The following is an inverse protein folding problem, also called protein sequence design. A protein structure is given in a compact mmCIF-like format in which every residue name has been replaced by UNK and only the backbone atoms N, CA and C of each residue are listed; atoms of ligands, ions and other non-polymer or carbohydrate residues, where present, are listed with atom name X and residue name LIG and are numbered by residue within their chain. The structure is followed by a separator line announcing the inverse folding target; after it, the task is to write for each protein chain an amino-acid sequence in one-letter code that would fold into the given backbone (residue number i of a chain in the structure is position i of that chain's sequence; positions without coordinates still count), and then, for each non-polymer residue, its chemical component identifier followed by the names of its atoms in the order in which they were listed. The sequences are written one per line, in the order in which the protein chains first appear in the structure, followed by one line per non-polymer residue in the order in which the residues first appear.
data_IF_645063838730
#
_entry.id   IF_645063838730
#
_cell.length_a   1.000
_cell.length_b   1.000
_cell.length_c   1.000
_cell.angle_alpha   90.00
_cell.angle_beta   90.00
_cell.angle_gamma   90.00
#
_symmetry.space_group_name_H-M   'P 1'
#
loop_
_entity.id
_entity.type
_entity.pdbx_description
1 polymer ?
#
# COMPACT_ATOMS: atom_id res chain seq x y z
N UNK A 1 -16.40 48.12 -17.86
CA UNK A 1 -15.26 47.51 -16.29
C UNK A 1 -15.43 46.37 -15.91
N UNK A 2 -16.28 45.37 -16.05
CA UNK A 2 -16.57 44.42 -14.89
C UNK A 2 -15.66 42.99 -15.69
N UNK A 3 -15.54 42.93 -16.70
CA UNK A 3 -14.82 41.71 -17.59
C UNK A 3 -13.27 41.21 -16.72
N UNK A 4 -12.42 42.48 -16.36
CA UNK A 4 -11.28 42.16 -16.14
C UNK A 4 -10.64 42.11 -15.07
N UNK A 5 -12.05 42.50 -13.71
CA UNK A 5 -12.07 41.95 -12.16
C UNK A 5 -12.52 40.56 -12.15
N UNK A 6 -13.14 40.08 -13.24
CA UNK A 6 -13.43 38.32 -13.01
C UNK A 6 -11.88 37.52 -13.28
N UNK A 7 -11.46 37.99 -14.60
CA UNK A 7 -10.34 37.41 -14.88
C UNK A 7 -9.40 37.26 -14.13
N UNK A 8 -8.76 38.57 -13.42
CA UNK A 8 -7.90 38.90 -12.43
C UNK A 8 -8.00 37.44 -11.04
N UNK A 9 -9.60 37.77 -10.63
CA UNK A 9 -9.71 36.61 -9.99
C UNK A 9 -9.34 34.82 -9.99
N UNK A 10 -9.58 34.90 -11.45
CA UNK A 10 -9.24 33.22 -12.16
C UNK A 10 -8.02 33.24 -11.90
N UNK A 11 -7.16 33.99 -12.33
CA UNK A 11 -5.65 34.29 -12.41
C UNK A 11 -5.27 33.54 -11.05
N UNK A 12 -5.58 34.38 -10.09
CA UNK A 12 -5.12 34.45 -8.64
C UNK A 12 -5.29 32.56 -7.92
N UNK A 13 -6.41 32.67 -8.58
CA UNK A 13 -7.18 31.13 -8.27
C UNK A 13 -5.84 29.90 -8.41
N UNK A 14 -6.21 30.46 -9.92
CA UNK A 14 -5.14 29.00 -10.54
C UNK A 14 -3.44 28.80 -9.66
N UNK A 15 -2.79 30.08 -9.78
CA UNK A 15 -1.83 30.57 -8.82
C UNK A 15 -1.81 29.98 -7.49
N UNK A 16 -2.87 30.05 -6.80
CA UNK A 16 -3.18 29.31 -5.38
C UNK A 16 -3.14 27.61 -5.29
N UNK A 17 -3.92 27.62 -6.53
CA UNK A 17 -4.03 25.91 -6.74
C UNK A 17 -2.31 25.14 -7.03
N UNK A 18 -1.65 26.05 -7.89
CA UNK A 18 -0.27 25.72 -8.44
C UNK A 18 0.39 25.75 -7.30
N UNK A 19 0.38 26.74 -6.32
CA UNK A 19 1.08 26.27 -5.11
C UNK A 19 1.00 25.21 -3.78
N UNK A 20 -0.32 24.27 -4.23
CA UNK A 20 -0.50 23.35 -3.40
C UNK A 20 0.36 22.58 -3.80
N UNK A 21 0.52 22.03 -5.05
CA UNK A 21 0.96 21.01 -5.91
C UNK A 21 3.04 20.55 -5.22
N UNK A 22 3.64 22.63 -5.22
CA UNK A 22 4.96 22.06 -4.57
C UNK A 22 5.37 22.21 -3.33
N UNK A 23 4.47 21.97 -2.25
CA UNK A 23 4.84 21.81 -0.59
C UNK A 23 5.22 19.93 -0.78
N UNK A 24 6.09 19.37 -0.51
CA UNK A 24 6.19 18.57 0.10
C UNK A 24 5.67 18.13 1.21
N UNK A 25 4.32 17.19 0.67
CA UNK A 25 3.40 16.86 2.34
C UNK A 25 3.34 15.48 1.93
N UNK A 26 3.62 15.08 2.73
CA UNK A 26 3.64 13.17 3.16
C UNK A 26 1.82 13.47 3.32
N UNK A 27 1.25 12.38 1.81
CA UNK A 27 -0.10 12.23 1.70
C UNK A 27 -0.67 11.40 2.60
N UNK A 28 -1.51 11.45 3.61
CA UNK A 28 -1.90 10.62 4.76
C UNK A 28 -3.41 10.07 4.23
N UNK A 29 -3.64 9.08 3.52
CA UNK A 29 -3.96 8.78 2.77
C UNK A 29 -5.41 8.34 3.81
N UNK A 30 -6.71 9.07 3.97
CA UNK A 30 -7.62 8.95 5.25
C UNK A 30 -9.23 8.73 4.15
N UNK A 31 -9.24 7.42 4.33
CA UNK A 31 -10.63 6.71 4.40
C UNK A 31 -10.61 5.62 4.92
N UNK A 32 -10.96 4.58 6.23
CA UNK A 32 -11.42 3.67 6.59
C UNK A 32 -9.68 3.01 7.40
N UNK A 33 -8.85 3.06 6.48
CA UNK A 33 -7.73 2.30 6.88
C UNK A 33 -6.59 3.07 8.35
N UNK A 34 -6.23 1.71 8.36
CA UNK A 34 -5.13 2.24 9.40
C UNK A 34 -3.95 3.81 8.91
N UNK A 35 -3.31 4.57 9.18
CA UNK A 35 -2.77 5.67 8.90
C UNK A 35 -1.40 4.66 8.26
N UNK A 36 -1.62 4.39 7.07
CA UNK A 36 0.31 4.07 6.31
C UNK A 36 0.84 5.62 5.76
N UNK A 37 1.95 6.06 6.15
CA UNK A 37 2.75 6.83 5.63
C UNK A 37 3.02 6.20 4.19
N UNK A 38 2.87 7.05 3.48
CA UNK A 38 3.07 7.02 1.93
C UNK A 38 4.64 7.16 1.32
N UNK A 39 5.53 6.18 0.96
CA UNK A 39 7.17 6.31 0.50
C UNK A 39 7.13 7.19 -0.28
N UNK A 40 8.36 8.02 -0.17
CA UNK A 40 8.69 9.30 -1.01
C UNK A 40 8.85 8.67 -2.72
N UNK A 41 7.75 9.15 -3.51
CA UNK A 41 7.73 8.95 -4.63
C UNK A 41 6.86 8.39 -5.27
N UNK A 42 6.23 7.63 -4.25
CA UNK A 42 4.62 6.97 -4.71
C UNK A 42 3.69 8.02 -4.68
N UNK A 43 2.63 7.87 -5.40
CA UNK A 43 0.96 8.59 -5.25
C UNK A 43 0.33 7.76 -5.30
N UNK A 44 -0.82 7.89 -4.12
CA UNK A 44 -2.13 6.85 -4.02
C UNK A 44 -3.02 7.04 -5.25
N UNK A 45 -3.21 6.04 -5.96
CA UNK A 45 -3.55 5.91 -7.05
C UNK A 45 -5.05 5.57 -6.68
N UNK A 46 -5.31 4.65 -5.40
CA UNK A 46 -6.49 4.00 -5.36
C UNK A 46 -6.86 3.88 -3.46
N UNK A 47 -7.80 4.44 -3.24
CA UNK A 47 -8.47 3.76 -1.89
C UNK A 47 -9.72 3.33 -1.74
N UNK A 48 -10.16 2.39 -0.97
CA UNK A 48 -11.27 2.02 -0.29
C UNK A 48 -11.22 2.15 1.10
N UNK A 49 -12.56 1.39 1.06
CA UNK A 49 -12.48 0.77 2.53
C UNK A 49 -11.49 0.07 3.49
N UNK A 50 -10.98 -0.84 2.81
CA UNK A 50 -10.27 -2.00 3.00
C UNK A 50 -8.48 -1.80 1.90
N UNK A 51 -8.27 -1.27 1.05
CA UNK A 51 -7.43 -1.76 0.27
C UNK A 51 -6.95 0.06 -0.22
N UNK A 52 -5.47 -0.07 -0.04
CA UNK A 52 -4.95 0.85 -0.54
C UNK A 52 -3.79 0.58 -1.98
N UNK A 53 -4.16 1.69 -2.73
CA UNK A 53 -3.18 1.07 -3.63
C UNK A 53 -2.46 2.32 -4.30
N UNK A 54 -0.89 3.11 -4.12
CA UNK A 54 -0.41 3.24 -4.32
C UNK A 54 0.96 3.25 -5.28
N UNK A 55 1.35 3.99 -6.20
CA UNK A 55 1.98 3.53 -7.53
C UNK A 55 3.24 4.96 -7.35
N UNK A 56 4.31 4.55 -8.44
CA UNK A 56 5.36 5.25 -9.40
C UNK A 56 5.43 4.84 -10.72
N UNK A 57 6.07 5.58 -11.29
CA UNK A 57 6.64 5.09 -12.76
C UNK A 57 6.87 3.77 -12.79
N UNK A 58 7.44 3.10 -12.37
CA UNK A 58 7.78 1.43 -12.12
C UNK A 58 7.11 0.56 -11.26
N UNK A 59 6.39 0.46 -10.39
CA UNK A 59 5.74 0.03 -9.65
C UNK A 59 4.81 0.14 -8.51
N UNK A 60 4.18 -0.58 -8.25
CA UNK A 60 2.23 -0.70 -7.30
C UNK A 60 3.17 -1.91 -6.41
N UNK A 61 1.93 -1.14 -5.40
CA UNK A 61 1.81 -1.86 -4.04
C UNK A 61 0.33 -1.76 -3.78
N UNK A 62 -0.04 -2.15 -3.69
CA UNK A 62 -1.59 -3.10 -3.04
C UNK A 62 -1.67 -3.49 -1.83
N UNK A 63 -2.42 -2.59 -1.02
CA UNK A 63 -2.10 -2.99 0.39
C UNK A 63 -3.80 -3.28 0.71
N UNK A 64 -3.73 -4.39 1.20
CA UNK A 64 -5.63 -4.93 1.44
C UNK A 64 -5.73 -5.13 3.24
N UNK A 65 -6.50 -5.14 3.77
CA UNK A 65 -6.99 -5.59 5.12
C UNK A 65 -7.69 -7.01 4.93
N UNK A 66 -7.32 -7.78 4.98
CA UNK A 66 -8.02 -9.35 4.73
C UNK A 66 -8.80 -9.87 5.91
N UNK A 67 -8.99 -8.96 6.72
CA UNK A 67 -10.12 -9.14 7.98
C UNK A 67 -9.24 -9.89 8.93
N UNK A 68 -9.86 -10.86 10.11
CA UNK A 68 -9.00 -11.50 11.01
C UNK A 68 -8.74 -12.92 10.87
N UNK A 69 -8.21 -13.63 9.37
CA UNK A 69 -7.52 -14.62 9.07
C UNK A 69 -6.27 -14.47 9.78
N UNK A 70 -5.63 -15.76 10.50
CA UNK A 70 -4.64 -15.86 10.50
C UNK A 70 -3.65 -16.44 9.41
N UNK A 71 -2.35 -15.49 9.66
CA UNK A 71 -1.80 -15.81 8.57
C UNK A 71 -1.10 -17.48 8.19
N UNK A 72 -1.34 -18.59 8.81
CA UNK A 72 -1.80 -19.50 8.47
C UNK A 72 -2.68 -20.35 7.84
N UNK A 73 -3.82 -19.71 7.79
CA UNK A 73 -5.20 -19.78 7.25
C UNK A 73 -5.14 -19.43 6.22
N UNK A 74 -4.04 -18.14 5.91
CA UNK A 74 -3.80 -17.27 4.49
C UNK A 74 -2.55 -18.99 3.44
N UNK A 75 -1.92 -18.89 4.36
CA UNK A 75 -1.12 -20.16 3.76
C UNK A 75 -1.51 -21.37 3.00
N UNK A 76 -2.41 -21.95 4.26
CA UNK A 76 -3.16 -23.29 4.02
C UNK A 76 -4.28 -22.69 2.81
N UNK A 77 -5.03 -21.67 2.36
CA UNK A 77 -5.68 -20.98 1.38
C UNK A 77 -5.06 -20.77 0.01
N UNK A 78 -3.91 -20.24 0.39
CA UNK A 78 -3.26 -19.96 -1.09
C UNK A 78 -2.90 -21.22 -1.61
N UNK A 79 -1.84 -22.58 -0.60
CA UNK A 79 -1.75 -23.71 -1.20
C UNK A 79 -2.61 -24.64 -1.91
N UNK A 80 -3.52 -24.43 -1.26
CA UNK A 80 -5.18 -25.31 -2.24
C UNK A 80 -4.88 -24.43 -3.56
N UNK A 81 -5.16 -22.83 -3.45
CA UNK A 81 -5.45 -22.49 -4.91
C UNK A 81 -4.70 -22.82 -5.60
N UNK A 82 -3.20 -23.48 -5.50
CA UNK A 82 -1.57 -23.65 -6.18
C UNK A 82 -1.10 -24.76 -6.05
N UNK A 83 -2.36 -26.10 -6.04
CA UNK A 83 -2.16 -27.39 -5.64
C UNK A 83 -0.82 -28.25 -6.42
N UNK A 84 -0.75 -27.25 -7.80
CA UNK A 84 0.15 -28.25 -8.72
C UNK A 84 1.39 -27.32 -8.82
N UNK A 85 1.98 -26.35 -7.84
CA UNK A 85 2.82 -25.51 -7.32
C UNK A 85 3.25 -25.31 -6.25
N UNK A 86 5.07 -25.01 -6.41
CA UNK A 86 5.18 -25.28 -5.37
C UNK A 86 4.88 -24.10 -4.21
N UNK A 87 4.18 -23.61 -2.88
CA UNK A 87 4.62 -22.80 -2.49
C UNK A 87 5.45 -22.57 -1.45
N UNK A 88 5.90 -21.71 -0.97
CA UNK A 88 6.88 -21.75 0.42
C UNK A 88 6.93 -20.34 0.89
N UNK A 89 6.80 -20.27 2.30
CA UNK A 89 6.37 -19.41 2.92
C UNK A 89 7.81 -18.76 3.71
N UNK A 90 8.28 -17.50 4.14
CA UNK A 90 9.34 -17.21 4.44
C UNK A 90 8.89 -15.84 5.32
N UNK A 91 9.55 -15.78 6.33
CA UNK A 91 9.54 -14.92 7.82
C UNK A 91 10.98 -13.44 7.64
N UNK A 92 10.97 -12.26 7.73
CA UNK A 92 11.53 -11.40 7.79
C UNK A 92 10.92 -10.48 9.40
N UNK A 93 11.41 -10.31 9.91
CA UNK A 93 10.95 -9.11 11.45
C UNK A 93 11.25 -7.83 10.90
N UNK A 94 10.11 -6.63 10.66
CA UNK A 94 10.56 -5.28 10.48
C UNK A 94 9.64 -4.81 11.90
N UNK A 95 10.19 -3.62 12.35
CA UNK A 95 10.36 -3.65 14.21
C UNK A 95 10.10 -4.23 14.98
N UNK A 96 8.95 -4.49 15.28
CA UNK A 96 8.13 -5.06 16.70
C UNK A 96 7.09 -6.36 15.28
N UNK A 97 7.20 -6.28 14.23
CA UNK A 97 6.31 -7.06 13.09
C UNK A 97 6.63 -7.63 12.07
N UNK A 98 6.27 -9.09 12.46
CA UNK A 98 6.46 -10.46 11.50
C UNK A 98 6.06 -10.45 10.65
N UNK A 99 6.49 -10.16 9.09
CA UNK A 99 6.26 -10.15 7.66
C UNK A 99 6.49 -11.26 7.42
N UNK A 100 5.58 -12.23 6.68
CA UNK A 100 5.41 -13.16 5.69
C UNK A 100 5.50 -13.17 4.50
N UNK A 101 6.54 -13.37 3.40
CA UNK A 101 6.28 -13.91 2.22
C UNK A 101 6.19 -14.79 1.82
N UNK A 102 4.75 -15.27 1.31
CA UNK A 102 4.33 -16.39 0.04
C UNK A 102 4.58 -16.45 -1.16
N UNK A 103 5.75 -17.03 -1.69
CA UNK A 103 6.31 -17.08 -2.86
C UNK A 103 5.77 -18.09 -3.35
N UNK A 104 5.68 -18.25 -4.49
CA UNK A 104 5.12 -19.02 -5.65
C UNK A 104 5.94 -19.26 -6.18
N UNK A 105 6.68 -20.63 -6.86
CA UNK A 105 7.12 -21.23 -7.18
C UNK A 105 6.54 -22.42 -8.49
N UNK A 106 6.84 -22.16 -10.04
CA UNK A 106 6.28 -23.01 -10.82
C UNK A 106 7.65 -23.33 -11.42
N UNK A 107 7.86 -24.68 -12.08
CA UNK A 107 9.19 -25.09 -12.37
C UNK A 107 10.20 -24.40 -11.96
N UNK A 108 10.56 -24.41 -10.54
CA UNK A 108 11.63 -23.71 -9.50
C UNK A 108 12.12 -22.16 -10.27
N UNK A 109 11.25 -21.82 -11.02
CA UNK A 109 10.92 -20.28 -11.10
C UNK A 109 10.32 -19.41 -10.15
N UNK A 110 10.64 -18.62 -9.65
CA UNK A 110 10.15 -18.09 -8.61
C UNK A 110 8.97 -17.12 -9.69
N UNK A 111 7.47 -16.67 -9.39
CA UNK A 111 6.58 -16.41 -10.28
C UNK A 111 6.41 -14.88 -9.50
N UNK A 112 5.96 -15.15 -8.25
CA UNK A 112 5.27 -14.56 -7.02
C UNK A 112 5.71 -14.12 -5.58
N UNK A 113 5.88 -13.00 -4.89
CA UNK A 113 5.32 -12.95 -4.01
C UNK A 113 4.25 -12.25 -3.17
N UNK A 114 2.96 -12.95 -2.01
CA UNK A 114 2.37 -11.86 -1.77
C UNK A 114 3.48 -11.66 -0.15
N UNK A 115 2.92 -10.59 0.62
CA UNK A 115 3.30 -10.19 1.53
C UNK A 115 2.25 -10.34 2.62
N UNK A 116 2.41 -10.80 4.19
CA UNK A 116 1.91 -10.53 4.77
C UNK A 116 1.94 -10.57 6.04
N UNK A 117 1.21 -9.60 7.19
CA UNK A 117 1.37 -9.44 8.24
C UNK A 117 0.17 -8.84 9.32
N UNK A 118 0.28 -9.49 10.20
CA UNK A 118 -0.64 -9.03 11.06
C UNK A 118 -0.22 -7.91 11.88
N UNK A 119 -1.28 -6.70 12.14
CA UNK A 119 -0.82 -5.62 13.53
C UNK A 119 -2.26 -5.14 13.81
N UNK A 120 -2.28 -5.26 14.92
CA UNK A 120 -3.40 -4.63 15.93
C UNK A 120 -4.89 -5.81 15.51
N UNK A 121 -4.15 -7.43 15.32
CA UNK A 121 -5.56 -8.33 15.06
C UNK A 121 -6.19 -8.14 13.97
N UNK A 122 -5.55 -7.02 12.88
CA UNK A 122 -5.70 -7.54 11.81
C UNK A 122 -5.05 -7.69 10.73
N UNK A 123 -5.03 -8.68 9.50
CA UNK A 123 -4.25 -9.11 9.17
C UNK A 123 -4.23 -8.28 7.54
N UNK A 124 -3.12 -7.82 7.14
CA UNK A 124 -2.75 -7.05 5.92
C UNK A 124 -1.93 -7.98 4.95
N UNK A 125 -2.28 -7.97 3.51
CA UNK A 125 -1.64 -8.15 2.66
C UNK A 125 -0.74 -7.06 1.70
N UNK A 126 -0.04 -7.22 1.23
CA UNK A 126 0.79 -6.64 0.72
C UNK A 126 1.38 -7.01 -0.71
N UNK A 127 0.56 -6.83 -2.04
CA UNK A 127 0.76 -7.37 -2.96
C UNK A 127 1.71 -6.16 -4.19
N UNK A 128 2.70 -6.45 -4.11
CA UNK A 128 3.84 -5.49 -4.95
C UNK A 128 3.87 -6.03 -6.38
N UNK A 129 3.85 -5.20 -7.21
CA UNK A 129 4.24 -4.94 -8.64
C UNK A 129 4.92 -4.64 -9.11
N UNK A 130 5.24 -4.96 -10.66
CA UNK A 130 6.83 -4.11 -10.98
C UNK A 130 7.60 -4.56 -10.50
N UNK A 131 8.47 -3.35 -10.67
CA UNK A 131 10.34 -2.95 -9.93
C UNK A 131 10.25 -2.66 -8.74
N UNK A 132 9.66 -3.60 -8.15
CA UNK A 132 8.83 -3.34 -6.17
C UNK A 132 10.51 -3.69 -5.57
N UNK A 133 10.38 -2.88 -4.70
CA UNK A 133 11.97 -3.05 -3.74
C UNK A 133 11.33 -3.27 -2.18
N UNK A 134 11.93 -4.23 -2.04
CA UNK A 134 11.56 -4.70 -0.51
C UNK A 134 12.16 -3.59 0.58
N UNK A 135 12.46 -2.74 0.70
CA UNK A 135 12.68 -1.70 1.62
C UNK A 135 11.35 -0.62 1.58
N UNK A 136 10.44 -0.47 0.70
CA UNK A 136 9.28 0.39 0.29
C UNK A 136 8.36 -0.67 1.54
N UNK A 137 7.90 -1.82 1.05
CA UNK A 137 7.70 -3.41 1.75
C UNK A 137 7.80 -2.87 3.26
N UNK A 138 8.93 -2.48 3.80
CA UNK A 138 9.35 -2.65 5.35
C UNK A 138 8.87 -1.27 5.87
N UNK A 139 8.89 0.13 5.14
CA UNK A 139 8.28 1.39 5.32
C UNK A 139 6.79 1.21 5.62
N UNK A 140 5.92 0.93 4.51
CA UNK A 140 5.03 0.14 4.61
C UNK A 140 4.46 -0.36 5.90
N UNK A 141 4.91 -1.36 6.34
CA UNK A 141 4.56 -2.29 7.40
C UNK A 141 4.86 -1.48 8.66
N UNK A 142 6.02 -0.47 8.71
CA UNK A 142 6.85 0.26 9.76
C UNK A 142 5.56 1.10 9.82
N UNK A 143 4.90 1.71 9.39
CA UNK A 143 4.35 3.13 9.12
C UNK A 143 2.74 2.71 9.71
N UNK A 144 2.06 1.34 9.78
CA UNK A 144 0.66 1.14 9.49
C UNK A 144 0.41 0.99 11.43
N UNK A 145 -0.38 2.40 11.24
CA UNK A 145 -0.78 2.55 12.54
C UNK A 145 -1.98 2.61 12.81
N UNK A 146 -3.41 2.45 14.12
CA UNK A 146 -4.65 2.25 14.10
C UNK A 146 -5.25 3.17 13.08
N UNK A 147 -6.64 2.61 12.63
CA UNK A 147 -7.81 3.17 12.54
C UNK A 147 -8.00 4.54 13.79
N UNK A 148 -8.80 5.89 13.35
CA UNK A 148 -8.94 6.09 14.25
C UNK A 148 -10.47 5.85 14.42
N UNK A 149 -10.99 5.95 15.84
CA UNK A 149 -11.93 5.87 16.38
C UNK A 149 -12.25 7.80 16.05
N UNK A 150 -13.01 8.34 15.12
CA UNK A 150 -13.75 9.69 15.92
C UNK A 150 -14.96 9.11 16.56
#
# INVERSE_FOLDING_TARGET
MKKYISISIIVIIIIAFGLLIFGGNTQIGSESMSKIIIPNGFNIYKTTNDTLIISNKSSNYTITEIGNKTIKSVFDEYNLKHENHTVSMSSTTVGDTKLFGLNLKINETFIHTNYFYEKNGITYQIYPDGDYDFDTIKQLVSSTNKKFII
#
